data_IF_611833098916
#
_entry.id   IF_611833098916
#
_cell.length_a   1.000
_cell.length_b   1.000
_cell.length_c   1.000
_cell.angle_alpha   90.00
_cell.angle_beta   90.00
_cell.angle_gamma   90.00
#
_symmetry.space_group_name_H-M   'P 1'
#
loop_
_entity.id
_entity.type
_entity.pdbx_description
1 polymer ?
#
# COMPACT_ATOMS: atom_id res chain seq x y z
N UNK A 1 -76.65 -0.37 40.04
CA UNK A 1 -78.36 -0.26 39.57
C UNK A 1 -78.22 -0.65 37.90
N UNK A 2 -78.96 -2.38 37.55
CA UNK A 2 -79.43 -2.91 36.88
C UNK A 2 -78.92 -2.47 35.41
N UNK A 3 -78.17 -3.70 34.92
CA UNK A 3 -78.57 -5.10 34.02
C UNK A 3 -79.40 -4.94 32.55
N UNK A 4 -79.26 -5.54 31.94
CA UNK A 4 -79.53 -6.81 31.37
C UNK A 4 -78.81 -6.97 29.95
N UNK A 5 -78.35 -7.96 29.50
CA UNK A 5 -78.95 -9.05 28.82
C UNK A 5 -79.75 -9.12 27.47
N UNK A 6 -79.45 -9.69 26.90
CA UNK A 6 -79.81 -11.06 25.58
C UNK A 6 -79.83 -10.22 23.81
N UNK A 7 -79.51 -11.30 23.34
CA UNK A 7 -79.55 -12.60 23.30
C UNK A 7 -79.58 -13.25 21.37
N UNK A 8 -79.00 -13.90 21.21
CA UNK A 8 -78.73 -14.73 19.84
C UNK A 8 -79.37 -14.30 18.61
N UNK A 9 -78.81 -14.19 17.43
CA UNK A 9 -79.29 -15.25 16.69
C UNK A 9 -78.27 -15.47 15.51
N UNK A 10 -78.15 -17.00 15.32
CA UNK A 10 -76.86 -17.55 14.05
C UNK A 10 -77.51 -17.00 12.79
N UNK A 11 -77.08 -16.89 11.99
CA UNK A 11 -77.44 -17.54 10.45
C UNK A 11 -76.04 -17.48 9.69
N UNK A 12 -75.89 -18.89 9.58
CA UNK A 12 -74.93 -19.82 8.45
C UNK A 12 -75.19 -19.19 7.14
N UNK A 13 -74.10 -18.29 6.47
CA UNK A 13 -73.86 -18.49 4.82
C UNK A 13 -72.32 -19.00 4.37
N UNK A 14 -72.43 -20.35 3.75
CA UNK A 14 -71.64 -20.53 2.98
C UNK A 14 -70.86 -19.20 2.19
N UNK A 15 -69.73 -18.80 2.31
CA UNK A 15 -69.10 -18.18 1.10
C UNK A 15 -67.30 -18.47 1.10
N UNK A 16 -67.50 -19.62 -0.27
CA UNK A 16 -67.07 -20.52 -0.74
C UNK A 16 -65.76 -19.30 -1.19
N UNK A 17 -64.58 -18.97 -0.26
CA UNK A 17 -63.65 -18.63 -0.70
C UNK A 17 -62.85 -18.97 -1.28
N UNK A 18 -62.61 -19.10 -2.67
CA UNK A 18 -61.72 -19.23 -3.68
C UNK A 18 -59.93 -18.81 -3.10
N UNK A 19 -58.88 -19.62 -2.65
CA UNK A 19 -58.02 -19.48 -2.43
C UNK A 19 -57.27 -19.85 -3.94
N UNK A 20 -56.89 -18.01 -4.19
CA UNK A 20 -55.77 -17.65 -5.61
C UNK A 20 -54.41 -18.29 -4.57
N UNK A 21 -54.11 -19.52 -4.65
CA UNK A 21 -52.59 -19.73 -4.74
C UNK A 21 -51.65 -19.33 -5.62
N UNK A 22 -51.11 -18.02 -5.59
CA UNK A 22 -50.15 -17.60 -6.33
C UNK A 22 -48.62 -18.37 -5.84
N UNK A 23 -48.77 -19.02 -7.11
CA UNK A 23 -47.64 -19.95 -7.07
C UNK A 23 -46.35 -18.54 -7.54
N UNK A 24 -45.69 -17.99 -6.18
CA UNK A 24 -44.65 -17.25 -6.80
C UNK A 24 -43.47 -18.54 -7.17
N UNK A 25 -43.33 -18.33 -8.55
CA UNK A 25 -42.05 -19.10 -8.69
C UNK A 25 -41.02 -18.25 -9.09
N UNK A 26 -40.15 -18.56 -7.83
CA UNK A 26 -38.76 -18.06 -7.71
C UNK A 26 -38.18 -18.60 -8.47
N UNK A 27 -38.08 -17.33 -9.95
CA UNK A 27 -36.84 -17.63 -10.59
C UNK A 27 -35.52 -17.25 -9.80
N UNK A 28 -34.65 -18.38 -9.43
CA UNK A 28 -33.72 -18.49 -9.01
C UNK A 28 -32.68 -18.56 -10.23
N UNK A 29 -32.24 -17.68 -10.76
CA UNK A 29 -31.57 -17.35 -11.60
C UNK A 29 -30.13 -18.40 -11.25
N UNK A 30 -29.92 -19.62 -11.70
CA UNK A 30 -29.05 -20.43 -11.33
C UNK A 30 -27.50 -19.98 -12.25
N UNK A 31 -27.10 -18.96 -11.75
CA UNK A 31 -25.89 -18.32 -11.95
C UNK A 31 -25.59 -19.31 -11.92
N UNK A 32 -24.72 -20.28 -13.66
CA UNK A 32 -23.75 -21.10 -13.49
C UNK A 32 -22.52 -20.89 -12.93
N UNK A 33 -21.89 -21.39 -11.80
CA UNK A 33 -21.03 -21.58 -10.95
C UNK A 33 -19.93 -21.33 -12.46
N UNK A 34 -19.29 -20.42 -12.27
CA UNK A 34 -17.97 -20.22 -12.55
C UNK A 34 -17.39 -21.58 -12.43
N UNK A 35 -16.68 -22.01 -13.21
CA UNK A 35 -15.92 -23.21 -13.88
C UNK A 35 -14.34 -22.62 -12.26
N UNK A 36 -13.92 -23.94 -11.58
CA UNK A 36 -13.09 -23.39 -10.49
C UNK A 36 -11.98 -22.97 -11.35
N UNK A 37 -11.28 -21.70 -11.11
CA UNK A 37 -9.88 -21.31 -12.03
C UNK A 37 -9.57 -22.30 -11.24
N UNK A 38 -8.60 -22.87 -12.98
CA UNK A 38 -7.02 -23.83 -12.68
C UNK A 38 -6.33 -24.00 -11.27
N UNK A 39 -6.55 -24.51 -10.71
CA UNK A 39 -4.90 -24.32 -9.78
C UNK A 39 -4.05 -24.34 -10.10
N UNK A 40 -2.92 -22.73 -10.06
CA UNK A 40 -2.34 -22.65 -10.57
C UNK A 40 -1.29 -23.88 -9.84
N UNK A 41 -0.18 -24.76 -10.24
CA UNK A 41 0.92 -24.96 -9.85
C UNK A 41 1.41 -24.08 -9.21
N UNK A 42 1.94 -24.20 -7.36
CA UNK A 42 2.17 -23.27 -6.13
C UNK A 42 3.60 -22.84 -6.78
N UNK A 43 4.43 -24.08 -7.71
CA UNK A 43 5.63 -23.86 -8.38
C UNK A 43 6.03 -22.91 -9.54
N UNK A 44 5.35 -22.75 -10.52
CA UNK A 44 5.11 -22.49 -11.32
C UNK A 44 5.34 -20.55 -11.43
N UNK A 45 6.13 -20.70 -12.51
CA UNK A 45 6.52 -18.67 -12.61
C UNK A 45 5.25 -18.27 -13.34
N UNK A 46 4.41 -17.38 -12.45
CA UNK A 46 3.59 -16.40 -12.58
C UNK A 46 3.58 -15.26 -12.52
N UNK A 47 2.96 -14.30 -13.34
CA UNK A 47 3.16 -12.65 -13.40
C UNK A 47 1.61 -12.10 -13.16
N UNK A 48 1.50 -11.10 -11.70
CA UNK A 48 0.65 -10.39 -11.66
C UNK A 48 0.34 -9.51 -12.52
N UNK A 49 -1.45 -9.85 -13.32
CA UNK A 49 -1.64 -8.65 -14.12
C UNK A 49 -2.59 -7.38 -12.90
N UNK A 50 -2.11 -6.60 -13.48
CA UNK A 50 -2.86 -5.33 -12.98
C UNK A 50 -4.44 -5.35 -13.58
N UNK A 51 -5.24 -4.52 -12.86
CA UNK A 51 -6.70 -4.77 -12.71
C UNK A 51 -6.83 -3.52 -14.00
N UNK A 52 -7.42 -4.15 -15.05
CA UNK A 52 -8.22 -2.98 -15.94
C UNK A 52 -8.91 -1.70 -15.08
N UNK A 53 -9.81 -1.97 -14.39
CA UNK A 53 -10.87 -1.39 -13.36
C UNK A 53 -10.41 -1.75 -12.00
N UNK A 54 -10.28 -0.12 -11.14
CA UNK A 54 -10.00 -0.33 -9.93
C UNK A 54 -8.53 -0.70 -9.35
N UNK A 55 -8.69 -1.14 -7.95
CA UNK A 55 -7.21 -1.39 -7.68
C UNK A 55 -7.30 -2.77 -6.52
N UNK A 56 -6.22 -2.84 -6.55
CA UNK A 56 -5.47 -3.83 -5.57
C UNK A 56 -5.59 -3.42 -3.98
N UNK A 57 -6.49 -3.75 -3.12
CA UNK A 57 -6.34 -3.96 -1.67
C UNK A 57 -5.20 -4.03 -1.15
N UNK A 58 -4.11 -3.16 -0.16
CA UNK A 58 -3.44 -3.73 0.65
C UNK A 58 -3.03 -3.54 2.09
N UNK A 59 -2.12 -3.63 3.14
CA UNK A 59 -1.63 -3.19 4.03
C UNK A 59 -0.44 -3.35 4.69
N UNK A 60 0.05 -2.44 5.26
CA UNK A 60 0.99 -2.97 6.39
C UNK A 60 0.27 -3.23 7.80
N UNK A 61 0.54 -4.07 8.92
CA UNK A 61 -0.15 -4.52 9.44
C UNK A 61 0.71 -4.35 11.09
N UNK A 62 1.02 -3.54 11.56
CA UNK A 62 1.97 -3.44 12.58
C UNK A 62 2.75 -4.50 12.90
N UNK A 63 3.86 -4.76 12.35
CA UNK A 63 4.71 -5.94 12.32
C UNK A 63 6.05 -5.87 13.10
N UNK A 64 5.48 -5.12 14.37
CA UNK A 64 7.02 -5.11 15.18
C UNK A 64 7.47 -3.92 14.93
N UNK A 65 8.94 -2.89 15.59
CA UNK A 65 9.43 -1.72 15.79
C UNK A 65 10.08 -1.78 14.41
N UNK A 66 10.75 -2.75 14.32
CA UNK A 66 11.52 -2.85 12.85
C UNK A 66 10.76 -3.25 11.66
N UNK A 67 9.05 -3.59 11.82
CA UNK A 67 8.41 -3.41 10.74
C UNK A 67 8.33 -4.70 10.13
N UNK A 68 9.01 -5.74 10.61
CA UNK A 68 9.25 -6.82 9.63
C UNK A 68 8.94 -8.48 10.67
N UNK A 69 8.45 -8.18 11.49
CA UNK A 69 7.54 -9.74 12.03
C UNK A 69 6.40 -9.87 11.77
N UNK A 70 6.62 -10.54 10.73
CA UNK A 70 5.58 -10.95 9.57
C UNK A 70 4.56 -12.04 10.39
N UNK A 71 3.67 -12.18 11.02
CA UNK A 71 3.00 -13.40 11.12
C UNK A 71 1.79 -13.35 10.55
N UNK A 72 1.12 -14.72 10.26
CA UNK A 72 -0.18 -14.93 9.61
C UNK A 72 -1.45 -14.61 10.11
N UNK A 73 -1.10 -15.06 11.56
CA UNK A 73 -2.58 -14.62 12.39
C UNK A 73 -2.69 -12.88 12.79
N UNK A 74 -1.32 -12.15 12.38
CA UNK A 74 -1.87 -10.60 12.69
C UNK A 74 -2.53 -10.12 11.04
N UNK A 75 -2.31 -10.77 10.06
CA UNK A 75 -2.91 -10.95 8.73
C UNK A 75 -4.78 -11.25 9.20
N UNK A 76 -4.40 -12.55 9.44
CA UNK A 76 -5.84 -13.20 9.56
C UNK A 76 -6.77 -12.24 10.34
N UNK A 77 -6.00 -11.46 11.61
CA UNK A 77 -6.82 -10.55 12.20
C UNK A 77 -7.27 -9.72 11.61
N UNK A 78 -6.43 -8.73 10.57
CA UNK A 78 -6.58 -7.39 10.00
C UNK A 78 -7.51 -7.67 8.84
N UNK A 79 -7.90 -9.11 8.33
CA UNK A 79 -8.49 -9.14 7.14
C UNK A 79 -10.00 -9.69 8.20
N UNK A 80 -10.04 -10.24 8.61
CA UNK A 80 -11.02 -10.52 9.99
C UNK A 80 -11.96 -9.01 10.60
N UNK A 81 -11.07 -8.27 10.83
CA UNK A 81 -11.81 -7.06 11.21
C UNK A 81 -12.13 -6.17 10.07
N UNK A 82 -11.29 -6.07 9.34
CA UNK A 82 -11.95 -5.01 7.73
C UNK A 82 -12.95 -6.06 6.86
N UNK A 83 -12.68 -6.94 6.74
CA UNK A 83 -14.25 -7.59 6.14
C UNK A 83 -13.32 -7.99 4.62
N UNK A 84 -11.97 -8.17 4.62
CA UNK A 84 -11.49 -7.51 3.50
C UNK A 84 -10.52 -8.18 3.33
N UNK A 85 -9.84 -9.41 2.33
CA UNK A 85 -8.17 -9.89 1.60
C UNK A 85 -7.25 -8.96 0.98
N UNK A 86 -6.46 -9.04 1.78
CA UNK A 86 -5.07 -7.85 0.77
C UNK A 86 -4.40 -8.69 0.02
N UNK A 87 -4.49 -8.35 -1.21
CA UNK A 87 -3.89 -8.77 -2.49
C UNK A 87 -1.86 -8.25 -2.24
N UNK A 88 -2.33 -7.23 -1.36
CA UNK A 88 -0.62 -6.91 -1.23
C UNK A 88 -0.28 -6.73 0.26
N UNK A 89 0.76 -6.94 0.73
CA UNK A 89 0.97 -6.53 2.20
C UNK A 89 2.32 -6.33 2.29
N UNK A 90 2.57 -5.44 2.74
CA UNK A 90 3.91 -4.70 2.94
C UNK A 90 4.52 -4.95 4.60
N UNK A 91 6.26 -5.27 4.17
CA UNK A 91 6.50 -4.99 5.69
C UNK A 91 8.29 -4.87 5.32
N UNK A 92 8.89 -4.21 5.85
CA UNK A 92 10.26 -3.82 5.60
C UNK A 92 11.50 -5.00 6.18
N UNK A 93 12.46 -4.27 5.62
CA UNK A 93 13.88 -5.21 5.60
C UNK A 93 15.25 -4.27 5.82
N UNK A 94 15.66 -3.93 6.44
CA UNK A 94 16.69 -3.53 6.71
C UNK A 94 17.91 -3.41 6.39
N UNK A 95 19.07 -3.05 5.94
CA UNK A 95 20.35 -3.52 5.74
C UNK A 95 21.18 -3.99 7.06
N UNK A 96 21.14 -3.14 8.11
CA UNK A 96 21.48 -4.14 9.50
C UNK A 96 21.93 -5.44 9.06
N UNK A 97 20.30 -6.00 9.09
CA UNK A 97 20.32 -7.51 9.34
C UNK A 97 20.94 -8.29 8.28
N UNK A 98 21.85 -7.72 6.93
CA UNK A 98 22.40 -8.97 6.06
C UNK A 98 21.66 -9.68 5.58
N UNK A 99 20.26 -10.03 5.45
CA UNK A 99 19.77 -11.11 5.26
C UNK A 99 18.67 -10.52 4.15
N UNK A 100 18.09 -11.89 3.46
CA UNK A 100 16.95 -11.95 2.66
C UNK A 100 15.46 -12.01 3.13
N UNK A 101 14.89 -11.50 3.72
CA UNK A 101 13.12 -11.65 4.05
C UNK A 101 12.57 -13.01 3.96
N UNK A 102 13.34 -14.39 3.52
CA UNK A 102 12.27 -15.69 3.11
C UNK A 102 11.58 -15.98 3.91
N UNK A 103 11.52 -16.02 5.00
CA UNK A 103 10.28 -16.16 6.22
C UNK A 103 9.10 -15.26 5.87
N UNK A 104 9.38 -14.05 6.16
CA UNK A 104 8.23 -13.02 5.38
C UNK A 104 7.35 -13.17 4.40
N UNK A 105 8.31 -13.58 3.46
CA UNK A 105 7.58 -13.53 1.84
C UNK A 105 7.36 -14.54 1.81
N UNK A 106 7.61 -16.10 2.48
CA UNK A 106 6.76 -17.15 2.00
C UNK A 106 5.54 -16.90 2.60
N UNK A 107 5.32 -16.05 3.89
CA UNK A 107 4.81 -16.13 4.90
C UNK A 107 3.05 -15.46 4.04
N UNK A 108 4.00 -14.38 3.47
CA UNK A 108 2.98 -13.66 2.24
C UNK A 108 2.40 -13.90 1.43
N UNK A 109 2.91 -14.68 0.80
CA UNK A 109 2.98 -15.55 -0.80
C UNK A 109 2.02 -16.95 -0.39
N UNK A 110 2.16 -17.34 0.14
CA UNK A 110 1.33 -18.85 0.92
C UNK A 110 -0.25 -18.13 1.64
N UNK A 111 -0.24 -16.81 1.82
CA UNK A 111 -1.55 -16.40 2.26
C UNK A 111 -2.20 -15.89 0.96
N UNK A 112 -1.93 -15.97 -0.20
CA UNK A 112 -2.11 -15.42 -1.64
C UNK A 112 -2.08 -14.14 -1.90
N UNK A 113 -0.99 -13.37 -0.78
CA UNK A 113 -0.61 -11.34 -1.32
C UNK A 113 0.09 -11.66 -2.11
N UNK A 114 0.75 -10.71 -2.55
CA UNK A 114 2.34 -10.23 -3.33
C UNK A 114 2.84 -9.05 -2.12
N UNK A 115 4.38 -9.85 -2.03
CA UNK A 115 4.76 -8.78 -1.16
C UNK A 115 5.38 -7.81 -2.05
N UNK A 116 4.89 -6.32 -0.59
CA UNK A 116 5.83 -5.14 -0.69
C UNK A 116 7.21 -4.82 0.42
N UNK A 117 8.11 -4.68 -0.35
CA UNK A 117 9.27 -4.83 0.95
C UNK A 117 9.92 -3.76 0.32
N UNK A 118 9.92 -2.59 1.70
CA UNK A 118 10.81 -1.79 1.85
C UNK A 118 12.13 -2.08 2.04
N UNK A 119 13.01 -1.90 1.14
CA UNK A 119 14.50 -2.32 1.53
C UNK A 119 15.47 -1.30 1.69
N UNK A 120 15.55 -0.93 2.92
CA UNK A 120 16.09 0.41 3.41
C UNK A 120 17.92 0.47 3.82
N UNK A 121 18.68 1.18 2.85
CA UNK A 121 19.91 0.60 3.42
C UNK A 121 20.08 1.86 4.72
N UNK A 122 19.57 1.71 6.00
CA UNK A 122 21.01 1.61 7.51
C UNK A 122 20.63 0.62 8.17
N UNK A 123 21.43 0.64 9.37
CA UNK A 123 21.64 -0.22 10.09
C UNK A 123 20.61 -0.93 11.24
N UNK A 124 19.90 0.49 11.99
CA UNK A 124 18.66 0.14 12.29
C UNK A 124 17.31 1.23 12.50
N UNK A 125 16.37 0.53 12.12
CA UNK A 125 15.26 1.60 11.36
C UNK A 125 14.80 2.00 13.26
N UNK A 126 15.20 3.68 13.02
CA UNK A 126 14.18 4.61 13.78
C UNK A 126 15.11 4.40 15.10
N UNK A 127 15.87 4.22 15.53
CA UNK A 127 16.82 4.27 16.28
C UNK A 127 18.16 5.04 16.83
N UNK A 128 18.50 5.82 15.31
CA UNK A 128 19.72 6.97 15.11
C UNK A 128 19.26 7.59 14.28
N UNK A 129 20.23 8.66 14.36
CA UNK A 129 20.38 9.81 13.51
C UNK A 129 20.07 9.53 12.59
N UNK A 130 19.34 10.56 11.67
CA UNK A 130 18.23 11.01 10.34
C UNK A 130 19.45 10.72 9.37
N UNK A 131 20.44 11.21 9.61
CA UNK A 131 22.07 11.50 8.31
C UNK A 131 22.32 9.95 8.11
N UNK A 132 23.23 10.03 6.98
CA UNK A 132 23.79 8.48 6.52
C UNK A 132 24.71 7.76 7.93
N UNK A 133 24.87 6.25 7.79
CA UNK A 133 25.59 5.54 8.30
C UNK A 133 26.36 4.76 7.49
N UNK A 134 26.70 3.84 7.47
CA UNK A 134 27.65 2.79 7.10
C UNK A 134 27.40 2.08 5.51
N UNK A 135 25.46 2.42 5.80
CA UNK A 135 24.98 1.80 4.15
C UNK A 135 24.61 3.28 3.39
N UNK A 136 25.79 4.30 3.53
CA UNK A 136 25.44 5.41 3.08
C UNK A 136 25.93 5.27 1.15
N UNK A 137 24.69 6.23 0.69
CA UNK A 137 24.72 5.74 -0.86
C UNK A 137 26.21 5.91 -1.60
N UNK A 138 26.91 6.86 -1.16
CA UNK A 138 28.25 6.83 -1.59
C UNK A 138 28.83 5.62 -1.25
N UNK A 139 29.07 5.06 -0.35
CA UNK A 139 29.67 3.33 -0.19
C UNK A 139 28.83 2.50 -0.87
N UNK A 140 27.58 2.71 -1.21
CA UNK A 140 26.88 1.94 -2.07
C UNK A 140 27.60 2.15 -3.84
N UNK A 141 27.20 2.91 -4.17
CA UNK A 141 27.67 3.46 -5.38
C UNK A 141 29.49 3.10 -5.39
N UNK A 142 30.39 3.16 -4.64
CA UNK A 142 31.60 2.60 -4.45
C UNK A 142 31.48 0.73 -4.22
N UNK A 143 30.47 0.31 -4.51
CA UNK A 143 30.83 -1.10 -4.69
C UNK A 143 31.08 -1.84 -3.56
N UNK A 144 30.77 -1.15 -1.97
CA UNK A 144 31.25 -1.92 -0.91
C UNK A 144 30.10 -2.57 -0.65
N UNK A 145 29.02 -2.49 -0.79
CA UNK A 145 28.22 -3.76 -0.54
C UNK A 145 27.30 -4.54 -1.53
N UNK A 146 28.12 -4.79 -2.20
CA UNK A 146 28.19 -5.50 -3.49
C UNK A 146 27.96 -6.85 -3.25
N UNK A 147 28.83 -7.67 -2.71
CA UNK A 147 28.85 -8.64 -1.77
C UNK A 147 27.05 -9.15 -0.99
N UNK A 148 27.25 -8.26 -0.53
CA UNK A 148 25.56 -8.27 0.02
C UNK A 148 24.35 -8.12 -0.67
N UNK A 149 24.25 -6.94 -1.66
CA UNK A 149 23.44 -6.61 -3.11
C UNK A 149 23.61 -8.32 -3.43
N UNK A 150 24.30 -8.56 -3.87
CA UNK A 150 24.44 -9.87 -4.69
C UNK A 150 24.18 -11.33 -4.03
N UNK A 151 24.13 -11.46 -3.17
CA UNK A 151 23.43 -13.11 -2.05
C UNK A 151 22.01 -12.56 -1.99
N UNK A 152 21.88 -11.49 -1.62
CA UNK A 152 20.25 -10.97 -1.68
C UNK A 152 19.79 -11.20 -3.01
N UNK A 153 20.23 -10.54 -4.03
CA UNK A 153 19.54 -10.94 -5.36
C UNK A 153 19.63 -12.27 -5.69
N UNK A 154 20.63 -13.37 -5.14
CA UNK A 154 20.69 -14.75 -5.27
C UNK A 154 19.15 -15.25 -4.79
N UNK A 155 19.40 -14.70 -3.65
CA UNK A 155 17.74 -15.36 -2.61
C UNK A 155 16.37 -14.79 -3.22
N UNK A 156 16.74 -13.80 -3.68
CA UNK A 156 15.33 -13.10 -4.72
C UNK A 156 14.70 -14.32 -5.86
N UNK A 157 16.05 -14.75 -6.59
CA UNK A 157 15.64 -15.52 -7.31
C UNK A 157 15.34 -16.95 -6.95
N UNK A 158 15.88 -17.29 -6.08
CA UNK A 158 15.53 -18.79 -5.37
C UNK A 158 13.73 -18.22 -4.92
N UNK A 159 13.73 -17.18 -4.25
CA UNK A 159 12.24 -17.21 -3.49
C UNK A 159 11.56 -17.39 -5.31
N UNK A 160 12.10 -16.62 -6.03
CA UNK A 160 11.04 -17.11 -7.61
C UNK A 160 9.75 -16.55 -7.76
N UNK A 161 9.35 -15.80 -6.62
CA UNK A 161 7.95 -15.49 -6.86
C UNK A 161 7.75 -14.24 -6.76
N UNK A 162 6.61 -13.53 -7.71
CA UNK A 162 6.41 -11.70 -7.67
C UNK A 162 6.57 -10.90 -6.37
N UNK A 163 7.64 -10.46 -6.58
CA UNK A 163 7.71 -8.98 -5.46
C UNK A 163 8.14 -7.95 -5.85
N UNK A 164 7.25 -6.82 -4.99
CA UNK A 164 7.50 -5.77 -5.40
C UNK A 164 8.76 -5.14 -4.43
N UNK A 165 10.03 -4.00 -4.40
CA UNK A 165 10.83 -3.58 -3.64
C UNK A 165 10.99 -2.78 -4.18
N UNK A 166 10.86 -1.60 -2.69
CA UNK A 166 11.15 -0.19 -2.55
C UNK A 166 12.48 0.39 -2.08
N UNK A 167 13.81 0.17 -2.91
CA UNK A 167 15.04 0.45 -2.47
C UNK A 167 14.82 2.62 -2.41
N UNK A 168 14.94 2.83 -0.81
CA UNK A 168 15.58 4.00 -0.20
C UNK A 168 13.82 4.82 -0.38
N UNK A 169 12.47 4.35 0.18
CA UNK A 169 11.62 5.09 0.38
C UNK A 169 11.87 6.95 0.45
N UNK A 170 11.15 7.36 0.15
CA UNK A 170 10.56 8.73 0.19
C UNK A 170 11.65 9.81 0.60
N UNK A 171 12.46 9.22 -0.72
CA UNK A 171 13.91 10.29 -0.82
C UNK A 171 13.93 11.30 -0.98
N UNK A 172 13.19 12.24 -1.05
CA UNK A 172 12.63 13.82 -1.39
C UNK A 172 12.00 14.31 0.42
N UNK A 173 12.43 13.36 1.11
CA UNK A 173 12.27 14.25 2.58
C UNK A 173 13.53 14.19 3.30
N UNK A 174 13.69 14.61 4.36
CA UNK A 174 15.05 15.13 5.51
C UNK A 174 15.03 13.74 6.06
N UNK A 175 13.83 13.07 6.42
CA UNK A 175 14.08 12.04 7.52
C UNK A 175 14.73 10.84 7.60
N UNK A 176 15.62 10.24 6.25
CA UNK A 176 15.80 9.56 6.30
C UNK A 176 17.15 9.25 5.65
N UNK A 177 18.21 8.29 5.85
CA UNK A 177 20.37 8.48 5.50
C UNK A 177 20.08 8.08 4.53
N UNK A 178 19.02 8.01 3.61
CA UNK A 178 19.35 7.97 1.81
C UNK A 178 18.95 9.21 1.21
N UNK A 179 18.33 10.19 2.12
CA UNK A 179 17.49 11.39 1.36
C UNK A 179 18.86 12.00 0.60
N UNK A 180 18.24 12.84 -0.03
CA UNK A 180 19.33 13.80 -1.13
C UNK A 180 20.08 15.07 -0.57
N UNK A 181 19.02 15.38 0.71
CA UNK A 181 19.46 15.94 1.92
C UNK A 181 21.08 15.80 2.18
N UNK A 182 21.01 15.02 2.30
CA UNK A 182 22.41 14.42 2.99
C UNK A 182 23.06 14.07 2.02
N UNK A 183 23.32 14.82 0.84
CA UNK A 183 23.91 14.54 -0.40
C UNK A 183 24.45 15.33 -0.79
N UNK A 184 24.39 16.75 -0.94
CA UNK A 184 24.58 17.76 -1.38
C UNK A 184 23.85 18.34 -1.65
N UNK A 185 22.45 18.05 -1.91
CA UNK A 185 21.16 18.83 -1.92
C UNK A 185 20.67 19.23 -3.02
N UNK A 186 21.38 20.55 -3.00
CA UNK A 186 20.63 21.78 -4.07
C UNK A 186 21.84 22.05 -4.87
N UNK A 187 23.22 21.25 -4.32
CA UNK A 187 24.54 21.63 -5.05
C UNK A 187 24.75 21.21 -6.64
N UNK A 188 24.88 21.86 -7.33
CA UNK A 188 25.17 21.13 -8.71
C UNK A 188 26.15 20.50 -8.98
N UNK A 189 26.08 19.63 -9.82
CA UNK A 189 26.92 17.92 -10.36
C UNK A 189 28.04 19.19 -11.33
N UNK A 190 28.96 19.81 -10.44
CA UNK A 190 29.78 20.27 -11.39
C UNK A 190 29.44 22.05 -12.08
N UNK A 191 29.91 22.16 -13.24
CA UNK A 191 29.17 22.94 -13.82
C UNK A 191 27.54 23.23 -14.92
N UNK A 192 27.26 21.90 -14.41
CA UNK A 192 25.89 21.68 -15.02
C UNK A 192 24.55 21.80 -14.50
N UNK A 193 24.23 23.35 -14.75
CA UNK A 193 22.86 23.35 -14.33
C UNK A 193 21.39 22.37 -14.17
N UNK A 194 20.81 22.74 -13.38
CA UNK A 194 19.63 21.62 -13.13
C UNK A 194 19.60 20.25 -12.60
N UNK A 195 20.66 20.07 -12.56
CA UNK A 195 21.41 18.41 -11.87
C UNK A 195 22.73 18.96 -10.37
N UNK A 196 21.72 18.00 -9.67
CA UNK A 196 21.59 18.09 -8.02
C UNK A 196 22.21 17.28 -7.55
N UNK A 197 23.42 17.35 -6.84
CA UNK A 197 24.43 16.53 -5.94
C UNK A 197 23.65 15.62 -5.33
N UNK A 198 22.69 16.25 -4.81
CA UNK A 198 21.70 15.01 -3.46
C UNK A 198 20.58 13.99 -4.33
N UNK A 199 20.02 14.30 -5.41
CA UNK A 199 19.07 13.34 -6.25
C UNK A 199 19.79 12.61 -7.30
N UNK A 200 21.39 13.24 -7.55
CA UNK A 200 22.47 11.97 -8.28
C UNK A 200 22.81 11.14 -7.61
N UNK A 201 23.16 11.50 -6.63
CA UNK A 201 23.57 10.22 -5.51
C UNK A 201 22.77 9.31 -5.52
N UNK A 202 21.28 9.52 -5.30
CA UNK A 202 19.93 8.73 -4.91
C UNK A 202 20.09 7.88 -6.19
N UNK A 203 19.77 8.69 -7.62
CA UNK A 203 19.87 7.24 -8.95
C UNK A 203 20.88 6.79 -9.01
N UNK A 204 22.19 7.47 -9.33
CA UNK A 204 22.84 6.11 -8.88
C UNK A 204 23.26 5.13 -8.18
N UNK A 205 23.05 5.30 -6.68
CA UNK A 205 22.91 4.27 -6.03
C UNK A 205 21.51 3.20 -6.57
N UNK A 206 20.13 3.81 -6.66
CA UNK A 206 18.93 2.72 -7.21
C UNK A 206 19.75 2.43 -8.09
N UNK A 207 20.10 3.18 -9.26
CA UNK A 207 20.29 2.11 -10.64
C UNK A 207 21.44 0.75 -9.87
N UNK A 208 22.25 1.69 -9.23
CA UNK A 208 23.22 0.05 -8.94
C UNK A 208 23.04 -1.12 -7.53
N UNK A 209 22.08 -0.42 -7.26
CA UNK A 209 21.17 -1.90 -6.71
C UNK A 209 19.92 -2.57 -7.55
N UNK A 210 19.93 -1.52 -8.36
CA UNK A 210 19.45 -2.44 -9.50
C UNK A 210 19.43 -3.79 -10.21
N UNK A 211 21.04 -3.16 -10.56
CA UNK A 211 21.69 -3.67 -11.82
C UNK A 211 22.50 -5.14 -11.02
N UNK A 212 22.69 -4.78 -9.93
CA UNK A 212 23.20 -5.92 -9.41
C UNK A 212 22.57 -6.85 -9.06
N UNK A 213 21.20 -6.40 -8.68
CA UNK A 213 19.79 -7.48 -8.39
C UNK A 213 19.97 -8.32 -9.68
N UNK A 214 19.16 -6.97 -11.34
CA UNK A 214 19.46 -8.16 -12.23
C UNK A 214 20.83 -8.81 -12.69
N UNK A 215 21.28 -8.47 -12.56
CA UNK A 215 22.56 -9.64 -12.71
C UNK A 215 22.64 -10.64 -11.85
N UNK A 216 22.00 -11.31 -11.06
CA UNK A 216 22.18 -12.60 -10.33
C UNK A 216 20.76 -13.04 -10.74
N UNK A 217 19.95 -12.44 -12.08
CA UNK A 217 18.51 -13.37 -12.35
C UNK A 217 17.73 -13.08 -11.70
N UNK A 218 17.32 -12.70 -10.77
CA UNK A 218 16.17 -12.08 -10.16
C UNK A 218 15.17 -11.15 -10.91
N UNK A 219 14.69 -12.33 -11.66
CA UNK A 219 13.65 -11.05 -13.01
C UNK A 219 12.33 -10.99 -11.99
N UNK A 220 11.99 -12.02 -11.08
CA UNK A 220 10.82 -11.93 -10.38
C UNK A 220 10.40 -10.65 -9.18
N UNK A 221 11.72 -9.94 -8.94
CA UNK A 221 11.43 -8.56 -8.43
C UNK A 221 11.20 -7.41 -8.96
N UNK A 222 10.06 -6.94 -9.34
CA UNK A 222 9.35 -5.65 -9.72
C UNK A 222 9.85 -4.67 -8.81
N UNK A 223 10.60 -3.40 -9.40
CA UNK A 223 10.74 -2.23 -8.64
C UNK A 223 10.24 -0.70 -8.37
N UNK A 224 9.83 -0.28 -7.47
CA UNK A 224 9.26 1.31 -7.38
C UNK A 224 10.02 1.95 -6.98
N UNK A 225 9.55 3.36 -7.82
CA UNK A 225 10.42 4.27 -7.23
C UNK A 225 8.95 5.08 -6.47
N UNK A 226 9.84 5.35 -5.18
CA UNK A 226 8.59 5.47 -3.85
C UNK A 226 9.19 7.08 -3.55
N UNK A 227 8.55 7.98 -3.35
CA UNK A 227 8.35 9.34 -2.92
C UNK A 227 7.11 9.53 -1.58
N UNK A 228 7.48 10.34 -0.97
CA UNK A 228 6.27 11.19 0.05
C UNK A 228 5.65 12.19 -1.20
N UNK A 229 4.52 12.20 -0.86
CA UNK A 229 3.54 13.19 -1.61
C UNK A 229 3.82 14.92 -1.66
N UNK A 230 5.08 15.05 -0.59
CA UNK A 230 5.29 16.32 -0.04
C UNK A 230 7.10 16.05 -0.17
N UNK A 231 7.92 17.20 -0.76
CA UNK A 231 8.68 17.40 -0.61
C UNK A 231 9.79 17.90 0.42
N UNK A 232 10.56 17.61 1.50
CA UNK A 232 11.16 18.41 2.06
C UNK A 232 12.83 18.66 2.11
N UNK A 233 13.10 19.56 2.15
CA UNK A 233 12.45 20.94 1.95
C UNK A 233 11.61 20.97 0.90
N UNK A 234 10.60 22.46 0.09
CA UNK A 234 9.89 22.01 -0.88
C UNK A 234 11.10 23.42 -1.67
N UNK A 235 11.38 22.17 -2.30
CA UNK A 235 12.23 23.30 -3.15
C UNK A 235 12.70 22.13 -4.56
N UNK A 236 12.82 22.77 -5.58
CA UNK A 236 12.68 22.54 -7.09
C UNK A 236 13.57 20.91 -7.33
N UNK A 237 15.16 21.10 -6.52
CA UNK A 237 15.74 20.30 -6.62
C UNK A 237 16.11 18.84 -5.93
N UNK A 238 14.53 18.89 -5.07
CA UNK A 238 13.89 17.80 -4.43
C UNK A 238 12.69 17.47 -4.93
N UNK A 239 11.97 17.35 -5.90
CA UNK A 239 10.85 17.50 -6.35
C UNK A 239 11.66 15.65 -6.88
N UNK A 240 10.04 14.98 -7.41
CA UNK A 240 10.36 13.33 -7.82
C UNK A 240 11.00 13.86 -9.36
N UNK A 241 11.06 14.46 -10.31
CA UNK A 241 11.56 14.54 -11.50
C UNK A 241 13.36 14.59 -10.87
N UNK A 242 14.08 15.02 -10.63
CA UNK A 242 15.32 15.25 -10.16
C UNK A 242 15.49 13.67 -9.09
N UNK A 243 14.96 13.14 -9.05
CA UNK A 243 15.62 11.65 -8.48
C UNK A 243 15.53 10.73 -9.24
N UNK A 244 14.63 10.60 -10.67
CA UNK A 244 14.02 9.55 -11.38
C UNK A 244 14.66 8.56 -11.86
N UNK A 245 15.27 7.47 -11.37
CA UNK A 245 16.34 6.87 -11.79
C UNK A 245 16.17 6.28 -13.61
N UNK A 246 15.13 6.72 -13.87
CA UNK A 246 14.87 6.27 -15.48
C UNK A 246 13.54 5.06 -15.73
N UNK A 247 12.86 5.06 -16.54
CA UNK A 247 12.27 4.14 -17.32
C UNK A 247 12.50 2.40 -17.18
N UNK A 248 13.96 2.46 -17.42
CA UNK A 248 14.29 0.81 -17.59
C UNK A 248 14.57 0.64 -15.81
N UNK A 249 14.58 0.99 -14.98
CA UNK A 249 15.02 0.94 -13.27
C UNK A 249 13.34 0.53 -12.75
N UNK A 250 12.65 0.74 -13.16
CA UNK A 250 11.17 1.22 -12.78
C UNK A 250 10.41 -0.04 -12.76
N UNK A 251 9.51 -0.17 -12.14
CA UNK A 251 8.07 -1.09 -12.86
C UNK A 251 7.07 -0.43 -12.09
N UNK A 252 6.94 0.49 -11.12
CA UNK A 252 6.20 0.91 -10.76
C UNK A 252 6.04 2.01 -10.06
N UNK A 253 5.36 3.50 -10.02
CA UNK A 253 5.53 4.54 -9.31
C UNK A 253 4.78 4.34 -8.08
N UNK A 254 5.19 5.16 -6.72
CA UNK A 254 4.54 4.91 -5.62
C UNK A 254 4.95 5.92 -4.72
N UNK A 255 3.76 6.50 -4.25
CA UNK A 255 3.85 7.66 -3.04
C UNK A 255 3.25 7.25 -1.76
N UNK A 256 3.65 7.60 -0.79
CA UNK A 256 2.94 7.92 0.66
C UNK A 256 2.04 9.19 0.62
N UNK A 257 0.82 8.66 1.45
CA UNK A 257 0.03 9.93 1.54
C UNK A 257 -1.01 10.08 2.89
N UNK A 258 -0.44 10.96 3.25
CA UNK A 258 -0.71 10.32 5.07
C UNK A 258 -1.24 11.99 5.37
N UNK A 259 -2.92 11.49 5.82
CA UNK A 259 -3.12 13.18 6.31
C UNK A 259 -2.62 13.67 8.22
N UNK A 260 -3.40 13.99 8.55
CA UNK A 260 -3.02 14.46 10.09
C UNK A 260 -2.02 13.32 10.98
N UNK A 261 -0.92 13.11 11.19
CA UNK A 261 0.00 12.42 12.01
C UNK A 261 0.06 12.76 13.35
N UNK A 262 0.47 13.60 13.57
CA UNK A 262 0.61 15.11 14.63
C UNK A 262 -0.93 15.95 15.38
N UNK A 263 -0.68 16.02 16.53
CA UNK A 263 -1.86 16.35 17.00
C UNK A 263 -2.26 17.47 16.22
N UNK A 264 -1.07 18.42 16.46
CA UNK A 264 -1.53 19.83 16.12
C UNK A 264 -1.45 20.22 14.44
N UNK A 265 -1.75 19.10 13.54
CA UNK A 265 -1.37 19.21 12.12
C UNK A 265 -2.59 19.06 11.11
N UNK A 266 -2.93 19.77 10.49
CA UNK A 266 -4.29 19.73 9.54
C UNK A 266 -4.52 18.49 8.72
N UNK A 267 -5.96 18.34 8.75
CA UNK A 267 -6.39 16.80 8.05
C UNK A 267 -6.57 17.31 6.45
N UNK A 268 -5.65 17.62 5.78
CA UNK A 268 -6.49 18.29 4.79
C UNK A 268 -7.25 16.96 3.49
N UNK A 269 -7.96 16.95 2.41
CA UNK A 269 -8.70 16.14 1.93
C UNK A 269 -7.88 15.34 1.10
N UNK A 270 -8.35 14.45 0.29
CA UNK A 270 -7.36 13.43 -0.50
C UNK A 270 -6.94 14.38 -1.86
N UNK A 271 -7.98 15.10 -3.00
CA UNK A 271 -7.17 15.69 -4.03
C UNK A 271 -6.47 16.92 -3.32
N UNK A 272 -6.14 17.33 -2.33
CA UNK A 272 -5.10 18.39 -1.93
C UNK A 272 -3.50 17.87 -1.43
N UNK A 273 -3.77 16.85 -0.86
CA UNK A 273 -2.50 15.90 -0.88
C UNK A 273 -1.71 14.75 -1.90
N UNK A 274 -2.86 14.16 -3.10
CA UNK A 274 -2.81 13.68 -4.09
C UNK A 274 -2.54 14.28 -5.82
N UNK A 275 -3.48 15.26 -5.96
CA UNK A 275 -3.43 16.49 -7.43
C UNK A 275 -2.21 16.63 -8.04
N UNK A 276 -1.05 17.51 -6.82
CA UNK A 276 -0.03 17.15 -7.50
C UNK A 276 0.90 16.10 -7.97
N UNK A 277 1.34 15.18 -6.85
CA UNK A 277 1.99 14.55 -6.59
C UNK A 277 2.04 13.13 -7.51
N UNK A 278 0.88 13.17 -7.73
CA UNK A 278 0.05 12.24 -9.01
C UNK A 278 0.37 12.92 -10.30
N UNK A 279 0.25 13.93 -10.66
CA UNK A 279 0.76 14.08 -11.86
C UNK A 279 1.78 14.29 -12.07
N UNK A 280 3.03 14.92 -11.13
CA UNK A 280 4.23 14.28 -11.13
C UNK A 280 4.71 13.22 -11.43
N UNK A 281 4.44 12.14 -10.58
CA UNK A 281 4.35 10.74 -11.23
C UNK A 281 4.23 10.48 -12.20
N UNK A 282 2.95 10.63 -12.95
CA UNK A 282 2.59 10.83 -13.66
C UNK A 282 3.32 11.03 -15.54
N UNK A 283 3.88 12.04 -14.87
CA UNK A 283 4.55 12.94 -16.20
C UNK A 283 6.36 12.10 -16.18
N UNK A 284 6.80 11.40 -15.12
CA UNK A 284 7.88 10.55 -15.25
C UNK A 284 7.91 9.54 -16.29
N UNK A 285 7.08 9.11 -16.43
CA UNK A 285 6.59 8.09 -17.28
C UNK A 285 4.96 7.56 -17.84
N UNK A 286 4.53 7.73 -19.01
CA UNK A 286 2.73 7.54 -19.21
C UNK A 286 2.51 6.37 -18.34
N UNK A 287 3.25 5.39 -19.09
CA UNK A 287 2.95 3.96 -19.19
C UNK A 287 3.24 2.68 -17.50
N UNK A 288 3.53 3.50 -16.77
CA UNK A 288 3.81 2.75 -15.54
C UNK A 288 2.84 3.21 -14.34
N UNK A 289 2.32 1.87 -13.79
CA UNK A 289 1.42 2.34 -13.01
C UNK A 289 1.72 2.80 -11.84
N UNK A 290 0.43 3.25 -10.78
CA UNK A 290 0.84 4.46 -9.46
C UNK A 290 0.56 3.26 -8.37
N UNK A 291 0.86 3.56 -7.57
CA UNK A 291 0.93 2.67 -6.10
C UNK A 291 0.63 3.83 -4.90
N UNK A 292 -0.50 4.22 -4.42
CA UNK A 292 -0.07 4.47 -2.99
C UNK A 292 0.12 3.58 -2.21
N UNK A 293 1.53 3.99 -1.95
CA UNK A 293 2.16 2.07 -1.40
C UNK A 293 1.98 2.77 0.13
N UNK A 294 1.51 3.64 1.04
CA UNK A 294 1.21 3.91 2.38
C UNK A 294 0.50 5.15 2.06
N UNK A 295 -0.84 4.90 2.86
CA UNK A 295 -1.87 5.69 2.98
C UNK A 295 -2.59 5.54 4.64
N UNK A 296 -2.36 6.69 5.12
CA UNK A 296 -3.46 6.33 7.24
C UNK A 296 -3.49 7.86 6.72
N UNK A 297 -4.40 8.28 8.35
CA UNK A 297 -4.36 9.61 8.93
C UNK A 297 -4.62 8.87 10.21
N UNK A 298 -4.32 10.21 10.99
CA UNK A 298 -4.54 9.03 12.86
C UNK A 298 -5.86 9.80 12.77
N UNK A 299 -6.39 10.01 13.99
CA UNK A 299 -7.79 10.26 14.75
C UNK A 299 -7.58 11.24 16.44
N UNK A 300 -7.31 12.03 15.56
CA UNK A 300 -7.51 13.56 16.55
C UNK A 300 -8.46 14.28 16.62
N UNK A 301 -8.42 14.18 18.43
CA UNK A 301 -9.81 15.26 18.49
C UNK A 301 -9.28 16.78 17.84
N UNK A 302 -10.46 17.05 17.22
CA UNK A 302 -10.30 18.54 16.43
C UNK A 302 -10.42 19.64 18.11
N UNK A 303 -9.10 20.10 17.65
CA UNK A 303 -9.21 21.54 18.31
C UNK A 303 -10.17 22.49 17.76
N UNK A 304 -10.84 23.83 18.06
CA UNK A 304 -11.67 24.47 17.53
C UNK A 304 -10.72 25.29 16.38
N UNK A 305 -9.07 25.38 16.72
CA UNK A 305 -7.97 25.73 15.27
C UNK A 305 -7.61 25.04 14.14
N UNK A 306 -7.43 23.72 14.35
CA UNK A 306 -7.25 22.63 13.62
C UNK A 306 -8.40 22.22 12.22
N UNK A 307 -8.28 22.85 10.84
CA UNK A 307 -9.33 23.01 10.24
C UNK A 307 -8.83 21.01 9.77
N UNK A 308 -10.07 20.45 9.23
CA UNK A 308 -9.91 19.68 8.36
C UNK A 308 -10.83 18.41 8.49
N UNK A 309 -10.20 17.17 7.91
CA UNK A 309 -11.74 16.19 8.00
C UNK A 309 -11.19 15.28 9.22
N UNK A 310 -12.79 14.66 9.34
CA UNK A 310 -12.29 13.74 10.23
C UNK A 310 -11.95 12.55 9.87
N UNK A 311 -11.02 11.56 10.80
CA UNK A 311 -10.83 10.53 10.50
C UNK A 311 -11.75 9.51 9.14
N UNK A 312 -12.84 9.29 9.38
CA UNK A 312 -13.68 8.14 9.10
C UNK A 312 -13.86 8.99 7.58
N UNK A 313 -14.17 9.88 7.46
CA UNK A 313 -15.10 10.59 6.45
C UNK A 313 -13.50 10.78 5.21
N UNK A 314 -12.51 10.97 5.64
CA UNK A 314 -11.17 11.48 5.16
C UNK A 314 -10.76 9.30 4.86
N UNK A 315 -10.75 8.23 5.29
CA UNK A 315 -10.79 7.28 4.69
C UNK A 315 -11.81 7.13 3.83
N UNK A 316 -12.97 7.05 4.14
CA UNK A 316 -14.15 7.01 3.02
C UNK A 316 -13.57 7.90 1.70
N UNK A 317 -13.54 9.28 1.53
CA UNK A 317 -13.23 10.23 0.96
C UNK A 317 -11.43 9.43 0.15
N UNK A 318 -10.62 9.07 0.72
CA UNK A 318 -9.84 8.25 0.02
C UNK A 318 -9.97 6.84 -0.80
N UNK A 319 -10.79 6.04 0.15
CA UNK A 319 -11.33 5.00 -1.03
C UNK A 319 -11.89 4.83 -2.23
N UNK A 320 -12.75 6.02 -2.22
CA UNK A 320 -13.24 6.39 -3.45
C UNK A 320 -12.62 7.51 -4.72
N UNK A 321 -11.95 8.15 -4.23
CA UNK A 321 -11.10 8.97 -5.03
C UNK A 321 -9.80 8.24 -5.72
N UNK A 322 -9.01 7.63 -4.72
CA UNK A 322 -8.31 6.57 -5.45
C UNK A 322 -8.71 5.77 -6.78
N UNK A 323 -9.53 5.35 -6.44
CA UNK A 323 -10.49 4.68 -7.67
C UNK A 323 -10.66 4.88 -8.98
N UNK A 324 -11.38 6.62 -8.68
CA UNK A 324 -12.28 6.93 -9.57
C UNK A 324 -11.97 8.08 -10.41
N UNK A 325 -10.63 8.73 -9.72
CA UNK A 325 -10.32 9.98 -9.85
C UNK A 325 -8.86 9.96 -10.63
N UNK A 326 -8.03 8.77 -9.84
CA UNK A 326 -6.66 8.63 -10.46
C UNK A 326 -6.78 7.46 -10.99
N UNK A 327 -6.76 7.48 -12.36
CA UNK A 327 -7.27 6.19 -13.11
C UNK A 327 -6.04 5.08 -13.18
N UNK A 328 -4.53 5.69 -12.60
CA UNK A 328 -3.43 5.03 -12.80
C UNK A 328 -2.85 4.24 -11.74
N UNK A 329 -3.77 4.86 -11.04
CA UNK A 329 -3.67 3.79 -9.28
C UNK A 329 -4.27 2.64 -9.44
N UNK A 330 -3.46 1.45 -9.39
CA UNK A 330 -3.55 -0.17 -9.45
C UNK A 330 -3.32 -0.92 -8.09
N UNK A 331 -2.70 0.23 -7.30
CA UNK A 331 -3.05 -0.37 -5.74
C UNK A 331 -3.15 0.83 -4.53
N UNK A 332 -3.95 0.57 -3.35
CA UNK A 332 -3.58 1.47 -2.49
C UNK A 332 -3.05 0.41 -1.17
N UNK A 333 -2.46 0.85 -0.58
CA UNK A 333 -1.56 0.21 1.18
C UNK A 333 -2.02 0.59 1.86
N UNK A 334 -2.88 0.52 3.63
CA UNK A 334 -3.10 0.85 3.80
C UNK A 334 -1.83 1.16 5.02
N UNK A 335 -1.66 2.32 5.94
CA UNK A 335 -0.47 1.62 6.88
C UNK A 335 -1.51 1.76 8.38
N UNK A 336 -1.37 0.35 8.84
CA UNK A 336 -2.39 0.17 9.95
C UNK A 336 -1.04 -0.19 11.09
N UNK A 337 -0.67 1.22 11.64
CA UNK A 337 -0.33 1.14 12.22
C UNK A 337 -0.01 2.32 14.22
N UNK A 338 0.36 2.10 14.94
CA UNK A 338 0.40 3.12 16.31
C UNK A 338 1.05 3.11 16.86
N UNK A 339 2.33 4.57 16.56
CA UNK A 339 3.37 4.53 18.11
C UNK A 339 2.96 5.92 18.70
N UNK A 340 4.03 6.10 19.75
CA UNK A 340 3.79 6.92 20.60
C UNK A 340 4.88 7.63 20.61
N UNK A 341 4.76 8.88 20.53
CA UNK A 341 5.20 10.45 19.95
C UNK A 341 6.15 10.89 20.97
N UNK A 342 7.49 11.49 20.92
CA UNK A 342 8.08 12.34 22.48
C UNK A 342 7.51 12.81 23.23
N UNK A 343 6.51 13.70 22.78
CA UNK A 343 5.55 14.60 23.94
C UNK A 343 4.55 13.59 24.23
N UNK A 344 4.50 12.44 24.05
CA UNK A 344 3.59 11.41 25.00
C UNK A 344 2.53 11.18 24.13
N UNK A 345 2.51 11.54 23.18
CA UNK A 345 1.11 11.83 22.50
C UNK A 345 0.84 10.40 21.38
N UNK A 346 -0.09 10.14 20.74
CA UNK A 346 -0.07 8.78 19.98
C UNK A 346 -0.35 9.23 18.67
N UNK A 347 0.26 8.68 17.93
CA UNK A 347 -0.28 8.55 16.45
C UNK A 347 -0.59 7.76 15.97
N UNK A 348 -2.37 7.04 15.86
CA UNK A 348 -2.86 6.13 15.91
C UNK A 348 -3.67 6.06 14.68
N UNK A 349 -2.53 5.36 13.34
CA UNK A 349 -3.15 5.23 12.41
C UNK A 349 -4.02 4.35 11.93
N UNK A 350 -4.50 3.39 12.78
CA UNK A 350 -4.86 2.13 12.93
C UNK A 350 -6.28 1.91 12.48
N UNK A 351 -6.87 1.18 11.42
CA UNK A 351 -8.29 1.23 11.26
C UNK A 351 -9.48 1.49 11.96
N UNK A 352 -9.12 0.92 13.24
CA UNK A 352 -10.00 0.73 14.36
C UNK A 352 -9.71 1.21 15.62
N UNK A 353 -9.37 2.80 14.80
CA UNK A 353 -8.89 3.89 16.02
C UNK A 353 -10.44 4.12 16.93
N UNK A 354 -10.86 4.12 15.71
CA UNK A 354 -12.18 4.28 16.31
C UNK A 354 -13.72 3.61 16.02
N UNK A 355 -14.60 3.24 15.93
CA UNK A 355 -16.06 2.39 15.40
C UNK A 355 -16.49 2.87 14.18
N UNK A 356 -16.58 4.33 13.98
CA UNK A 356 -16.55 5.14 12.96
C UNK A 356 -15.32 4.60 11.86
N UNK A 357 -14.33 5.18 12.13
CA UNK A 357 -13.24 4.86 11.11
C UNK A 357 -13.04 3.02 10.70
N UNK A 358 -13.42 2.51 11.29
CA UNK A 358 -13.25 0.79 10.88
C UNK A 358 -14.48 0.62 10.15
N UNK A 359 -15.77 1.15 10.13
CA UNK A 359 -16.67 1.39 9.43
C UNK A 359 -16.91 1.96 8.21
N UNK A 360 -16.11 2.98 8.07
CA UNK A 360 -15.69 3.76 6.75
C UNK A 360 -14.62 2.88 6.15
N UNK A 361 -14.01 2.76 6.88
CA UNK A 361 -13.19 1.71 6.05
C UNK A 361 -13.66 0.51 5.23
N UNK A 362 -14.21 -0.55 6.24
CA UNK A 362 -15.08 -1.43 6.12
C UNK A 362 -16.27 -1.40 4.73
N UNK A 363 -16.78 -0.56 4.49
CA UNK A 363 -17.59 0.19 3.91
C UNK A 363 -16.74 0.45 2.34
N UNK A 364 -15.97 1.01 2.55
CA UNK A 364 -15.45 1.46 1.28
C UNK A 364 -14.23 0.32 0.57
N UNK A 365 -14.00 -0.52 1.30
CA UNK A 365 -12.94 -1.71 0.68
C UNK A 365 -14.30 -3.13 0.12
N UNK A 366 -15.25 -3.07 0.75
CA UNK A 366 -16.46 -3.39 0.03
C UNK A 366 -17.08 -3.63 -1.64
N UNK A 367 -16.17 -2.45 -2.15
CA UNK A 367 -17.02 -2.48 -3.36
C UNK A 367 -15.99 -2.96 -4.11
N UNK A 368 -16.97 -3.89 -5.20
CA UNK A 368 -16.06 -4.51 -6.15
C UNK A 368 -14.64 -4.35 -6.96
N UNK A 369 -14.58 -2.85 -6.93
CA UNK A 369 -13.20 -2.61 -7.67
C UNK A 369 -12.20 -2.18 -7.00
N UNK A 370 -12.43 -2.69 -5.68
CA UNK A 370 -10.88 -2.99 -4.67
C UNK A 370 -10.70 -4.25 -4.64
N UNK A 371 -9.60 -4.84 -5.32
CA UNK A 371 -9.51 -6.42 -5.22
C UNK A 371 -8.77 -6.53 -3.80
N UNK A 372 -9.25 -7.50 -3.53
CA UNK A 372 -8.37 -8.45 -2.21
C UNK A 372 -7.72 -9.38 -2.84
N UNK A 373 -7.33 -10.28 -4.30
CA UNK A 373 -7.26 -11.04 -4.75
C UNK A 373 -6.16 -10.80 -5.56
N UNK A 374 -5.13 -11.52 -6.19
CA UNK A 374 -4.10 -11.38 -7.12
C UNK A 374 -4.75 -11.73 -8.71
N UNK A 375 -4.40 -11.18 -9.70
CA UNK A 375 -5.45 -11.93 -10.44
C UNK A 375 -3.65 -12.61 -11.39
N UNK A 376 -3.39 -13.76 -11.53
CA UNK A 376 -1.94 -14.38 -11.39
C UNK A 376 -2.40 -14.86 -13.29
N UNK A 377 -1.49 -15.11 -14.04
CA UNK A 377 -1.05 -15.47 -15.47
C UNK A 377 0.02 -16.54 -15.50
N UNK A 378 0.31 -17.43 -15.80
CA UNK A 378 1.22 -18.20 -16.07
C UNK A 378 2.25 -18.05 -16.68
N UNK A 379 3.37 -17.93 -16.79
CA UNK A 379 4.63 -17.18 -17.45
C UNK A 379 5.17 -18.74 -18.37
N UNK A 380 4.63 -18.72 -19.64
CA UNK A 380 4.84 -19.12 -20.60
C UNK A 380 6.33 -19.68 -20.83
N UNK A 381 6.87 -20.84 -20.29
CA UNK A 381 8.30 -21.17 -20.50
C UNK A 381 8.78 -21.13 -21.61
N UNK A 382 9.49 -20.37 -22.40
CA UNK A 382 10.29 -20.13 -23.79
C UNK A 382 10.92 -21.77 -23.67
N UNK A 383 10.18 -22.53 -24.47
CA UNK A 383 11.44 -23.75 -24.87
C UNK A 383 12.47 -23.68 -25.47
#
# INVERSE_FOLDING_TARGET
MRSHLRHLSIWHSFVIRHSCFVILIALAACRKAEPPKPRLDPNAPVEVLLPEHGAYTGAFMDFGDSEDDVRIETIEEFETMVGKHQAIIASSSYWGEQSFPTRNLNVIWRHGAMPLVFWSPWDRPYTQNRGPDKFSLKEIIAGKWDAYIDKWGDSAREFGKPMIVVFGVEMNGDWFPWSGWYYGGEEWVGEKPDVWEGPEHFKKAYRHVVDRVRARGAANVKWMFHTNNYSYPLDTWNFAPAYYPGADYVDWLGMSVYGQQFKDEPNPDIPSLVDWPYRELCGLDPDKPVMIAEWATGDFPFSADVKGMLKPAWIKQALEVFRTRYSRVKAAVYWHERWQNPDQTYSNLRVNSSVESLKAYREGVANPDWHGELMLKPVEQKK
#
